data_IF_372099457223
#
_entry.id   IF_372099457223
#
_cell.length_a   1.000
_cell.length_b   1.000
_cell.length_c   1.000
_cell.angle_alpha   90.00
_cell.angle_beta   90.00
_cell.angle_gamma   90.00
#
_symmetry.space_group_name_H-M   'P 1'
#
loop_
_entity.id
_entity.type
_entity.pdbx_description
1 polymer ?
#
# COMPACT_ATOMS: atom_id res chain seq x y z
N UNK A 1 -62.64 -48.23 -37.05
CA UNK A 1 -62.59 -47.04 -35.80
C UNK A 1 -63.43 -46.04 -36.36
N UNK A 2 -64.23 -45.70 -34.81
CA UNK A 2 -65.03 -44.31 -35.36
C UNK A 2 -63.51 -43.44 -34.68
N UNK A 3 -63.41 -42.27 -35.43
CA UNK A 3 -62.75 -41.23 -35.22
C UNK A 3 -63.48 -40.03 -34.74
N UNK A 4 -63.89 -39.97 -33.84
CA UNK A 4 -65.00 -38.23 -33.64
C UNK A 4 -63.29 -36.99 -33.69
N UNK A 5 -63.17 -36.35 -34.54
CA UNK A 5 -63.19 -35.07 -34.44
C UNK A 5 -63.75 -34.03 -34.05
N UNK A 6 -63.21 -33.46 -32.75
CA UNK A 6 -63.49 -32.40 -32.18
C UNK A 6 -62.66 -30.86 -32.51
N UNK A 7 -63.50 -29.91 -33.37
CA UNK A 7 -63.31 -28.71 -34.39
C UNK A 7 -63.48 -27.71 -32.98
N UNK A 8 -62.26 -27.24 -32.65
CA UNK A 8 -62.31 -26.38 -31.84
C UNK A 8 -62.34 -24.85 -32.14
N UNK A 9 -63.45 -24.35 -32.12
CA UNK A 9 -63.62 -22.87 -32.90
C UNK A 9 -62.86 -21.98 -32.41
N UNK A 10 -62.05 -21.62 -34.00
CA UNK A 10 -60.39 -20.98 -34.03
C UNK A 10 -60.74 -19.85 -32.78
N UNK A 11 -62.02 -19.22 -33.02
CA UNK A 11 -62.56 -17.46 -32.40
C UNK A 11 -62.00 -17.70 -30.87
N UNK A 12 -61.93 -19.04 -30.17
CA UNK A 12 -61.78 -19.00 -28.75
C UNK A 12 -59.87 -19.16 -28.60
N UNK A 13 -59.55 -19.88 -29.21
CA UNK A 13 -58.12 -19.37 -29.23
C UNK A 13 -57.70 -18.74 -29.42
N UNK A 14 -58.20 -17.88 -30.49
CA UNK A 14 -56.94 -16.85 -31.26
C UNK A 14 -57.56 -15.59 -29.35
N UNK A 15 -58.61 -15.51 -29.44
CA UNK A 15 -58.86 -14.25 -27.82
C UNK A 15 -57.83 -14.68 -26.73
N UNK A 16 -58.12 -16.13 -26.89
CA UNK A 16 -56.66 -15.98 -25.52
C UNK A 16 -55.49 -16.01 -25.81
N UNK A 17 -55.12 -16.64 -27.19
CA UNK A 17 -53.47 -16.15 -27.61
C UNK A 17 -53.37 -14.96 -27.67
N UNK A 18 -54.80 -13.92 -27.64
CA UNK A 18 -54.41 -12.30 -27.64
C UNK A 18 -54.52 -11.80 -26.07
N UNK A 19 -55.01 -12.59 -25.13
CA UNK A 19 -55.19 -12.17 -23.45
C UNK A 19 -53.58 -12.65 -23.36
N UNK A 20 -52.79 -13.64 -23.50
CA UNK A 20 -52.02 -14.06 -22.89
C UNK A 20 -50.83 -12.89 -23.77
N UNK A 21 -50.69 -12.61 -24.92
CA UNK A 21 -49.84 -11.62 -25.03
C UNK A 21 -49.51 -10.22 -24.35
N UNK A 22 -51.45 -9.93 -24.21
CA UNK A 22 -51.46 -8.71 -23.07
C UNK A 22 -50.91 -8.72 -21.63
N UNK A 23 -50.68 -9.66 -21.26
CA UNK A 23 -50.56 -10.42 -20.19
C UNK A 23 -49.00 -10.69 -20.17
N UNK A 24 -48.24 -10.98 -21.05
CA UNK A 24 -46.90 -10.71 -21.13
C UNK A 24 -46.13 -9.79 -21.55
N UNK A 25 -47.11 -8.63 -22.49
CA UNK A 25 -46.53 -7.44 -22.16
C UNK A 25 -46.39 -6.50 -21.12
N UNK A 26 -47.49 -6.79 -20.37
CA UNK A 26 -47.54 -6.40 -18.83
C UNK A 26 -46.64 -6.49 -17.97
N UNK A 27 -46.61 -8.19 -18.12
CA UNK A 27 -45.20 -8.10 -17.32
C UNK A 27 -43.49 -8.11 -17.64
N UNK A 28 -43.28 -8.06 -19.03
CA UNK A 28 -42.19 -7.16 -19.87
C UNK A 28 -42.31 -5.79 -18.92
N UNK A 29 -42.82 -4.97 -19.14
CA UNK A 29 -43.02 -3.55 -18.92
C UNK A 29 -42.48 -4.00 -17.08
N UNK A 30 -43.69 -4.25 -16.38
CA UNK A 30 -42.86 -4.66 -14.59
C UNK A 30 -41.51 -5.28 -14.69
N UNK A 31 -41.15 -6.49 -15.64
CA UNK A 31 -39.51 -6.77 -15.24
C UNK A 31 -39.04 -5.28 -15.87
N UNK A 32 -39.47 -4.93 -16.91
CA UNK A 32 -38.24 -3.80 -17.11
C UNK A 32 -37.70 -2.58 -15.99
N UNK A 33 -39.75 -2.08 -15.63
CA UNK A 33 -39.10 -1.56 -14.26
C UNK A 33 -38.53 -1.77 -13.23
N UNK A 34 -38.86 -3.40 -12.75
CA UNK A 34 -38.06 -3.30 -11.24
C UNK A 34 -36.50 -3.74 -11.89
N UNK A 35 -36.14 -4.04 -12.99
CA UNK A 35 -34.14 -3.91 -13.61
C UNK A 35 -33.98 -2.80 -13.56
N UNK A 36 -34.58 -2.00 -13.44
CA UNK A 36 -34.50 -0.30 -13.53
C UNK A 36 -34.01 0.41 -11.73
N UNK A 37 -35.62 -0.44 -11.11
CA UNK A 37 -35.17 0.12 -9.71
C UNK A 37 -33.82 -0.87 -8.76
N UNK A 38 -33.86 -2.19 -9.32
CA UNK A 38 -32.88 -2.80 -8.83
C UNK A 38 -30.83 -1.88 -9.01
N UNK A 39 -30.86 -1.88 -10.66
CA UNK A 39 -29.94 -0.62 -10.69
C UNK A 39 -30.07 0.12 -9.68
N UNK A 40 -30.84 1.33 -9.63
CA UNK A 40 -30.81 2.46 -8.70
C UNK A 40 -30.78 2.11 -7.35
N UNK A 41 -31.28 1.12 -6.73
CA UNK A 41 -30.37 0.51 -5.30
C UNK A 41 -29.12 0.31 -5.54
N UNK A 42 -28.65 -0.49 -6.40
CA UNK A 42 -27.38 -0.96 -6.64
C UNK A 42 -26.25 -0.09 -6.29
N UNK A 43 -26.89 1.31 -7.39
CA UNK A 43 -25.87 1.89 -7.62
C UNK A 43 -25.60 2.96 -6.28
N UNK A 44 -26.51 3.19 -5.12
CA UNK A 44 -26.76 3.53 -3.99
C UNK A 44 -26.24 2.66 -2.62
N UNK A 45 -26.34 1.54 -3.36
CA UNK A 45 -25.37 0.68 -1.92
C UNK A 45 -24.26 0.61 -2.60
N UNK A 46 -23.84 0.87 -4.07
CA UNK A 46 -22.13 0.85 -3.76
C UNK A 46 -22.01 2.50 -3.37
N UNK A 47 -22.59 3.56 -3.45
CA UNK A 47 -22.36 4.91 -3.50
C UNK A 47 -22.10 4.86 -1.28
N UNK A 48 -22.97 4.23 -0.65
CA UNK A 48 -23.27 4.00 0.55
C UNK A 48 -21.70 3.16 1.20
N UNK A 49 -21.27 2.18 0.59
CA UNK A 49 -20.00 1.25 0.76
C UNK A 49 -19.13 1.87 0.54
N UNK A 50 -19.11 2.79 -0.50
CA UNK A 50 -17.63 3.77 -0.28
C UNK A 50 -17.85 4.80 0.70
N UNK A 51 -18.81 5.38 0.88
CA UNK A 51 -19.29 6.55 1.93
C UNK A 51 -18.63 5.98 3.56
N UNK A 52 -19.18 4.23 3.62
CA UNK A 52 -18.67 3.47 4.90
C UNK A 52 -17.22 3.07 4.80
N UNK A 53 -17.25 2.94 3.99
CA UNK A 53 -14.91 2.58 3.35
C UNK A 53 -14.46 3.88 4.09
N UNK A 54 -14.76 5.23 3.43
CA UNK A 54 -14.47 6.49 3.87
C UNK A 54 -14.40 7.12 4.99
N UNK A 55 -15.83 6.66 5.90
CA UNK A 55 -15.57 6.94 6.89
C UNK A 55 -15.15 6.52 7.99
N UNK A 56 -15.24 4.96 7.88
CA UNK A 56 -14.33 4.15 8.42
C UNK A 56 -12.42 4.26 8.74
N UNK A 57 -12.05 4.83 7.44
CA UNK A 57 -10.87 5.12 7.57
C UNK A 57 -10.66 6.08 8.68
N UNK A 58 -11.12 7.36 8.23
CA UNK A 58 -11.08 8.25 9.43
C UNK A 58 -11.40 7.95 10.40
N UNK A 59 -12.06 7.05 10.73
CA UNK A 59 -12.08 6.79 12.31
C UNK A 59 -10.48 6.34 12.75
N UNK A 60 -10.16 5.36 11.87
CA UNK A 60 -9.08 4.86 12.29
C UNK A 60 -7.59 5.27 12.20
N UNK A 61 -7.74 6.39 11.78
CA UNK A 61 -7.14 7.87 11.54
C UNK A 61 -7.19 8.14 12.61
N UNK A 62 -8.04 8.92 13.28
CA UNK A 62 -8.96 9.44 14.66
C UNK A 62 -8.35 8.58 15.84
N UNK A 63 -8.36 7.65 15.65
CA UNK A 63 -8.12 6.28 16.86
C UNK A 63 -6.52 6.12 16.91
N UNK A 64 -6.02 6.16 16.52
CA UNK A 64 -4.25 6.08 15.78
C UNK A 64 -4.14 7.24 16.70
N UNK A 65 -4.63 8.53 16.29
CA UNK A 65 -4.30 10.06 16.52
C UNK A 65 -4.57 10.46 17.95
N UNK A 66 -5.48 9.53 18.66
CA UNK A 66 -6.29 9.87 19.81
C UNK A 66 -4.87 9.30 21.05
N UNK A 67 -4.40 7.73 20.17
CA UNK A 67 -3.53 6.91 20.89
C UNK A 67 -2.08 7.67 21.08
N UNK A 68 -1.79 8.29 20.27
CA UNK A 68 -0.73 9.17 19.87
C UNK A 68 -0.55 10.04 20.79
N UNK A 69 -1.42 10.88 21.10
CA UNK A 69 -2.07 12.30 21.95
C UNK A 69 -1.75 11.19 23.61
N UNK A 70 -2.52 10.40 23.60
CA UNK A 70 -2.49 9.58 25.06
C UNK A 70 -0.83 9.52 25.86
N UNK A 71 -0.48 9.16 24.79
CA UNK A 71 0.95 8.44 24.95
C UNK A 71 2.08 9.55 25.30
N UNK A 72 1.47 10.72 24.28
CA UNK A 72 2.13 11.75 24.74
C UNK A 72 1.50 12.54 25.82
N UNK A 73 0.66 12.60 26.21
CA UNK A 73 0.17 13.06 27.34
C UNK A 73 0.63 12.48 29.01
N UNK A 74 0.62 11.04 28.74
CA UNK A 74 1.74 9.77 29.65
C UNK A 74 3.54 10.14 30.21
N UNK A 75 3.34 10.49 28.66
CA UNK A 75 5.23 10.76 28.73
C UNK A 75 5.50 12.26 29.61
N UNK A 76 4.49 13.51 28.89
CA UNK A 76 4.75 14.96 29.64
C UNK A 76 4.39 14.75 31.54
N UNK A 77 3.53 13.86 31.89
CA UNK A 77 3.22 14.10 32.96
C UNK A 77 4.39 12.76 33.82
N UNK A 78 5.27 11.91 32.90
CA UNK A 78 6.23 11.64 34.16
C UNK A 78 7.48 12.46 34.71
N UNK A 79 7.67 13.44 33.49
CA UNK A 79 8.35 14.21 32.92
C UNK A 79 8.40 15.37 34.27
N UNK A 80 6.65 15.86 33.71
CA UNK A 80 6.58 16.83 35.14
C UNK A 80 6.92 16.09 36.36
N UNK A 81 6.45 14.88 36.67
CA UNK A 81 7.03 14.44 38.01
C UNK A 81 8.36 14.23 38.50
N UNK A 82 9.29 14.06 36.92
CA UNK A 82 10.98 14.32 37.56
C UNK A 82 11.24 15.53 37.73
N UNK A 83 10.93 16.37 36.83
CA UNK A 83 11.04 17.81 37.31
C UNK A 83 11.09 18.47 38.37
N UNK A 84 9.29 17.95 39.20
CA UNK A 84 9.11 18.31 40.50
C UNK A 84 9.85 17.58 41.49
N UNK A 85 10.54 16.68 41.28
CA UNK A 85 11.66 15.63 42.45
C UNK A 85 12.60 16.76 42.43
N UNK A 86 13.23 16.65 41.18
CA UNK A 86 14.46 17.42 41.01
C UNK A 86 14.21 18.77 41.84
N UNK A 87 13.25 19.29 41.19
CA UNK A 87 13.00 20.82 41.92
C UNK A 87 13.07 20.67 43.53
N UNK A 88 12.30 19.81 44.13
CA UNK A 88 12.58 19.17 45.46
C UNK A 88 13.64 18.84 46.37
N UNK A 89 14.51 18.24 45.49
CA UNK A 89 15.89 17.12 45.65
C UNK A 89 16.62 19.11 45.79
N UNK A 90 16.50 19.45 44.63
CA UNK A 90 17.38 20.93 44.96
C UNK A 90 17.17 21.98 45.55
N UNK A 91 15.74 22.30 46.00
CA UNK A 91 15.13 23.26 47.17
C UNK A 91 15.89 22.41 48.43
N UNK A 92 15.70 21.24 48.88
CA UNK A 92 16.95 20.29 50.10
C UNK A 92 18.13 20.44 50.14
N UNK A 93 18.69 20.40 49.00
CA UNK A 93 20.01 20.81 48.83
C UNK A 93 20.58 22.34 49.28
N UNK A 94 19.28 23.51 48.90
CA UNK A 94 19.79 24.76 48.96
C UNK A 94 19.50 25.11 50.38
N UNK A 95 18.60 24.04 50.82
CA UNK A 95 18.13 24.88 52.63
C UNK A 95 20.19 23.99 53.46
N UNK A 96 20.21 22.59 52.87
CA UNK A 96 21.01 21.83 53.69
C UNK A 96 22.38 22.91 53.46
N UNK A 97 22.71 23.07 52.34
CA UNK A 97 23.95 24.02 51.90
C UNK A 97 23.66 24.98 53.00
N UNK A 98 22.36 25.95 53.32
CA UNK A 98 22.14 27.18 54.37
C UNK A 98 22.39 26.52 55.85
N UNK A 99 22.42 25.60 55.93
CA UNK A 99 22.82 24.75 57.24
C UNK A 99 24.45 24.50 57.63
N UNK A 100 24.85 24.00 56.20
CA UNK A 100 26.19 23.61 56.46
C UNK A 100 26.87 24.81 56.21
N UNK A 101 26.78 25.63 56.45
CA UNK A 101 27.38 27.17 56.32
C UNK A 101 27.92 27.35 57.44
N UNK A 102 27.56 26.10 58.35
CA UNK A 102 28.37 26.27 59.89
C UNK A 102 29.35 24.94 60.12
N UNK A 103 29.75 24.10 59.15
CA UNK A 103 30.66 23.38 59.34
C UNK A 103 31.21 22.89 58.13
N UNK A 104 32.89 22.29 58.30
CA UNK A 104 34.32 22.50 57.11
C UNK A 104 33.93 22.42 55.57
N UNK A 105 33.80 23.58 54.76
CA UNK A 105 33.55 23.94 53.83
C UNK A 105 34.45 23.54 52.68
N UNK A 106 35.77 22.89 53.28
CA UNK A 106 36.67 22.39 51.82
C UNK A 106 36.78 21.04 51.84
N UNK A 107 35.93 19.96 52.91
CA UNK A 107 35.88 18.46 52.32
C UNK A 107 34.87 18.09 51.76
N UNK A 108 33.29 18.78 51.85
CA UNK A 108 32.51 18.87 51.20
C UNK A 108 32.72 19.43 49.37
N UNK A 109 33.55 20.21 49.12
CA UNK A 109 33.67 20.63 47.99
C UNK A 109 34.38 19.70 47.03
N UNK A 110 35.46 19.05 47.78
CA UNK A 110 36.75 18.40 47.31
C UNK A 110 35.63 16.60 46.52
N UNK A 111 34.16 16.10 47.54
CA UNK A 111 33.59 15.45 47.48
C UNK A 111 32.81 15.46 45.95
N UNK A 112 32.37 16.94 46.53
CA UNK A 112 31.20 17.25 45.07
C UNK A 112 31.53 17.21 43.68
N UNK A 113 33.26 18.32 43.88
CA UNK A 113 33.97 17.77 42.29
C UNK A 113 34.14 16.78 41.99
N UNK A 114 33.91 15.54 42.79
CA UNK A 114 34.63 14.11 42.52
C UNK A 114 33.43 13.68 41.79
N UNK A 115 32.37 13.64 42.61
CA UNK A 115 31.09 13.33 42.01
C UNK A 115 30.67 13.68 40.57
N UNK A 116 30.74 15.63 40.50
CA UNK A 116 30.20 15.86 39.12
C UNK A 116 31.61 15.34 37.86
N UNK A 117 32.46 15.13 38.71
CA UNK A 117 33.45 14.72 37.78
C UNK A 117 33.47 12.65 37.31
N UNK A 118 32.56 12.31 38.14
CA UNK A 118 31.68 10.93 37.87
C UNK A 118 30.55 10.88 36.99
N UNK A 119 29.66 11.82 37.59
CA UNK A 119 28.58 11.95 36.41
C UNK A 119 29.12 12.19 35.25
N UNK A 120 29.78 13.54 34.78
CA UNK A 120 30.54 14.23 33.44
C UNK A 120 30.94 12.72 32.84
N UNK A 121 31.63 11.84 33.56
CA UNK A 121 32.43 10.86 32.67
C UNK A 121 31.30 9.77 32.26
N UNK A 122 30.05 9.67 33.08
CA UNK A 122 28.71 8.77 32.81
C UNK A 122 27.87 9.47 31.67
N UNK A 123 27.80 10.36 31.83
CA UNK A 123 27.20 11.56 30.47
C UNK A 123 28.08 11.35 29.19
N UNK A 124 29.36 11.44 28.81
CA UNK A 124 29.95 11.35 27.89
C UNK A 124 30.31 9.77 27.51
N UNK A 125 30.03 8.72 28.29
CA UNK A 125 29.50 7.30 27.70
C UNK A 125 28.25 7.18 27.22
N UNK A 126 27.26 7.72 27.36
CA UNK A 126 26.25 7.55 27.47
C UNK A 126 25.77 8.61 25.79
N UNK A 127 26.91 9.16 25.71
CA UNK A 127 26.52 10.03 24.60
C UNK A 127 27.26 9.06 23.32
N UNK A 128 28.04 8.75 23.34
CA UNK A 128 29.26 7.61 22.84
C UNK A 128 28.14 6.47 22.69
N UNK A 129 27.42 5.73 23.24
CA UNK A 129 26.50 5.42 23.25
C UNK A 129 25.23 5.64 22.11
N UNK A 130 24.81 6.66 22.57
CA UNK A 130 23.98 7.53 21.78
C UNK A 130 24.37 7.38 20.27
N UNK A 131 25.20 7.92 19.88
CA UNK A 131 26.22 8.61 18.78
C UNK A 131 26.21 7.08 18.18
N UNK A 132 26.99 5.89 18.50
CA UNK A 132 26.79 4.61 18.00
C UNK A 132 25.54 3.78 17.74
N UNK A 133 24.15 4.29 18.28
CA UNK A 133 22.83 3.70 17.81
C UNK A 133 22.39 4.73 16.85
N UNK A 134 22.85 6.19 16.26
CA UNK A 134 22.26 6.88 15.87
C UNK A 134 22.82 6.68 14.71
N UNK A 135 24.67 6.00 14.51
CA UNK A 135 24.74 5.24 13.24
C UNK A 135 24.11 4.33 12.67
N UNK A 136 24.00 3.14 13.26
CA UNK A 136 23.23 1.99 13.07
C UNK A 136 21.92 2.23 12.71
N UNK A 137 21.20 3.20 13.37
CA UNK A 137 19.57 3.75 12.52
C UNK A 137 19.93 4.30 11.58
N UNK A 138 20.98 5.15 10.94
CA UNK A 138 21.19 5.73 9.82
C UNK A 138 21.74 4.55 8.70
N UNK A 139 22.14 3.91 8.99
CA UNK A 139 22.51 2.25 8.33
C UNK A 139 20.73 1.90 7.85
N UNK A 140 20.34 1.32 8.89
CA UNK A 140 19.27 0.62 8.75
C UNK A 140 18.06 1.57 7.56
N UNK A 141 18.00 2.73 7.65
CA UNK A 141 17.48 3.47 7.68
C UNK A 141 17.60 3.57 5.46
N UNK A 142 19.17 4.06 5.41
CA UNK A 142 19.72 3.90 4.12
C UNK A 142 19.29 2.27 3.10
N UNK A 143 19.47 1.22 4.54
CA UNK A 143 19.08 0.05 3.66
C UNK A 143 17.74 -0.16 3.15
N UNK A 144 16.74 0.43 4.47
CA UNK A 144 15.29 0.27 4.24
C UNK A 144 14.75 1.56 2.94
N UNK A 145 15.61 2.26 2.66
CA UNK A 145 15.34 2.80 1.60
C UNK A 145 15.49 2.87 0.14
N UNK A 146 16.89 1.67 -0.07
CA UNK A 146 17.22 0.80 -0.86
C UNK A 146 16.18 -0.27 -1.53
N UNK A 147 15.78 -0.34 -0.22
CA UNK A 147 14.86 -1.67 -0.67
C UNK A 147 13.47 -1.09 -1.41
N UNK A 148 13.27 0.01 -0.47
CA UNK A 148 11.93 0.72 -0.70
C UNK A 148 11.91 1.12 -2.30
N UNK A 149 13.12 2.24 -2.76
CA UNK A 149 13.26 2.49 -3.91
C UNK A 149 13.55 1.30 -5.07
N UNK A 150 13.88 0.07 -4.90
CA UNK A 150 14.08 -1.31 -5.56
C UNK A 150 12.43 -2.00 -6.18
N UNK A 151 11.60 -1.78 -4.79
CA UNK A 151 10.47 -2.05 -4.84
C UNK A 151 9.34 -1.17 -5.68
N UNK A 152 9.80 -0.06 -5.66
CA UNK A 152 9.24 0.84 -6.92
C UNK A 152 9.17 1.23 -8.22
N UNK A 153 10.91 0.30 -8.49
CA UNK A 153 11.22 0.72 -9.95
C UNK A 153 10.89 -0.85 -10.40
N UNK A 154 10.11 -1.84 -9.52
CA UNK A 154 9.83 -3.58 -10.39
C UNK A 154 8.40 -3.45 -10.29
N UNK A 155 7.81 -3.90 -11.51
CA UNK A 155 6.35 -4.48 -11.65
C UNK A 155 6.05 -5.57 -11.82
N UNK A 156 6.09 -6.13 -10.62
CA UNK A 156 6.12 -7.73 -11.66
C UNK A 156 3.91 -8.18 -10.84
N UNK A 157 3.48 -8.80 -11.87
CA UNK A 157 2.61 -9.49 -11.67
C UNK A 157 2.57 -11.10 -12.43
N UNK A 158 2.16 -12.33 -11.60
CA UNK A 158 2.45 -13.51 -12.12
C UNK A 158 1.61 -14.11 -11.69
N UNK A 159 0.39 -15.14 -12.33
CA UNK A 159 -0.60 -15.65 -12.10
C UNK A 159 -0.34 -17.15 -12.11
N UNK A 160 -0.93 -17.58 -10.86
CA UNK A 160 -0.75 -19.20 -10.12
C UNK A 160 -2.44 -19.73 -10.80
N UNK A 161 -2.11 -20.98 -11.23
CA UNK A 161 -3.21 -21.96 -11.45
C UNK A 161 -3.24 -22.65 -10.02
N UNK A 162 -4.55 -23.56 -9.41
CA UNK A 162 -5.08 -23.84 -8.72
C UNK A 162 -5.09 -25.24 -8.93
N UNK A 163 -4.33 -26.54 -8.56
CA UNK A 163 -5.07 -28.16 -8.86
C UNK A 163 -6.43 -28.00 -7.54
N UNK A 164 -7.01 -28.43 -8.29
CA UNK A 164 -8.74 -29.10 -7.44
C UNK A 164 -8.54 -29.71 -6.37
N UNK A 165 -8.00 -30.32 -6.78
CA UNK A 165 -7.63 -31.80 -6.25
C UNK A 165 -6.31 -31.84 -5.32
N UNK A 166 -5.33 -31.52 -5.05
CA UNK A 166 -4.47 -31.49 -4.59
C UNK A 166 -4.27 -30.12 -4.00
N UNK A 167 -4.83 -28.85 -3.86
CA UNK A 167 -4.59 -27.32 -3.90
C UNK A 167 -3.49 -26.98 -3.90
N UNK A 168 -2.44 -27.50 -4.67
CA UNK A 168 -0.99 -26.77 -5.37
C UNK A 168 -1.68 -26.01 -6.37
N UNK A 169 -0.62 -24.82 -5.62
CA UNK A 169 -0.54 -23.57 -6.84
C UNK A 169 0.97 -24.14 -7.44
N UNK A 170 0.63 -23.75 -8.73
CA UNK A 170 1.79 -23.95 -10.01
C UNK A 170 1.16 -23.03 -11.44
N UNK A 171 2.14 -22.88 -12.08
CA UNK A 171 2.18 -22.07 -13.07
C UNK A 171 1.47 -22.06 -14.28
N UNK A 172 0.99 -21.30 -14.89
CA UNK A 172 -0.02 -21.63 -16.04
C UNK A 172 0.83 -22.85 -17.35
N UNK A 173 2.13 -22.71 -17.06
CA UNK A 173 3.08 -23.47 -17.84
C UNK A 173 3.02 -25.15 -17.41
N UNK A 174 3.18 -25.20 -16.09
CA UNK A 174 2.93 -26.47 -15.63
C UNK A 174 1.28 -26.88 -15.59
N UNK A 175 0.37 -26.05 -15.40
CA UNK A 175 -1.11 -26.67 -15.32
C UNK A 175 -1.56 -26.69 -16.83
N UNK A 176 -1.11 -26.23 -18.30
CA UNK A 176 -0.95 -26.82 -19.34
C UNK A 176 -0.58 -28.00 -19.41
N UNK A 177 1.01 -28.23 -19.16
CA UNK A 177 1.73 -29.66 -18.95
C UNK A 177 0.88 -30.84 -18.23
N UNK A 178 0.31 -30.78 -17.27
CA UNK A 178 -0.62 -31.28 -16.18
C UNK A 178 -2.12 -31.58 -16.90
N UNK A 179 -2.41 -30.52 -17.76
CA UNK A 179 -3.51 -30.97 -18.86
C UNK A 179 -4.44 -30.29 -17.94
N UNK A 180 -4.75 -29.32 -16.92
CA UNK A 180 -5.23 -28.83 -15.81
C UNK A 180 -6.25 -27.47 -16.91
N UNK A 181 -5.36 -27.32 -17.85
CA UNK A 181 -6.10 -25.79 -18.96
C UNK A 181 -5.17 -26.35 -19.87
N UNK A 182 -6.28 -25.81 -21.33
CA UNK A 182 -6.39 -25.59 -22.05
C UNK A 182 -5.22 -24.67 -22.83
N UNK A 183 -4.55 -25.06 -23.82
CA UNK A 183 -3.32 -24.08 -24.02
C UNK A 183 -4.05 -22.58 -25.14
N UNK A 184 -4.82 -22.36 -25.22
CA UNK A 184 -5.67 -21.37 -25.40
C UNK A 184 -5.72 -20.29 -24.22
N UNK A 185 -6.03 -21.13 -22.95
CA UNK A 185 -6.25 -20.69 -21.62
C UNK A 185 -4.66 -20.22 -21.15
N UNK A 186 -3.72 -20.34 -21.47
CA UNK A 186 -2.10 -20.98 -20.78
C UNK A 186 -1.62 -19.43 -21.99
N UNK A 187 -2.35 -19.42 -23.10
CA UNK A 187 -1.27 -18.00 -23.95
C UNK A 187 -2.52 -17.02 -23.68
N UNK A 188 -3.62 -16.90 -22.92
CA UNK A 188 -4.23 -15.71 -22.39
C UNK A 188 -3.75 -15.64 -20.61
N UNK A 189 -3.50 -16.19 -20.23
CA UNK A 189 -2.68 -16.37 -18.74
C UNK A 189 -1.51 -15.63 -18.55
N UNK A 190 -0.65 -16.03 -19.82
CA UNK A 190 0.79 -15.63 -19.97
C UNK A 190 0.86 -14.51 -20.54
N UNK A 191 -0.41 -14.07 -21.52
CA UNK A 191 -0.49 -12.58 -21.91
C UNK A 191 -0.59 -11.62 -20.97
N UNK A 192 -1.00 -12.07 -19.69
CA UNK A 192 -1.64 -10.91 -18.45
C UNK A 192 -0.14 -11.03 -17.89
N UNK A 193 0.56 -11.93 -17.60
CA UNK A 193 1.60 -12.17 -16.93
C UNK A 193 2.72 -10.74 -17.23
N UNK A 194 3.18 -9.58 -16.35
CA UNK A 194 4.40 -8.61 -16.52
C UNK A 194 5.43 -8.92 -15.78
N UNK A 195 6.71 -8.29 -16.13
CA UNK A 195 7.59 -8.25 -14.96
C UNK A 195 8.78 -7.59 -15.47
N UNK A 196 8.39 -6.24 -15.28
CA UNK A 196 9.32 -4.95 -15.77
C UNK A 196 10.35 -3.84 -14.66
N UNK A 197 10.80 -3.75 -14.84
CA UNK A 197 11.99 -3.33 -13.70
C UNK A 197 13.01 -2.34 -14.30
N UNK A 198 13.02 -0.74 -13.52
CA UNK A 198 14.15 -0.21 -13.93
C UNK A 198 15.51 -0.09 -12.90
N UNK A 199 16.26 -0.08 -13.99
CA UNK A 199 17.62 0.13 -13.31
C UNK A 199 18.51 1.47 -13.68
N UNK A 200 18.78 1.97 -12.86
CA UNK A 200 19.74 3.18 -12.67
C UNK A 200 20.55 2.99 -12.71
N UNK A 201 21.71 3.57 -13.27
CA UNK A 201 23.32 3.18 -13.73
C UNK A 201 23.75 4.55 -13.04
N UNK A 202 24.69 4.59 -12.02
CA UNK A 202 25.21 5.76 -11.82
C UNK A 202 26.81 5.83 -12.33
N UNK A 203 27.49 6.76 -13.04
CA UNK A 203 28.37 6.56 -14.27
C UNK A 203 28.86 8.07 -13.81
N UNK A 204 29.88 7.88 -13.98
CA UNK A 204 30.97 8.98 -14.18
C UNK A 204 30.75 10.31 -14.76
N UNK A 205 30.03 9.98 -16.00
CA UNK A 205 29.39 10.93 -17.12
C UNK A 205 27.80 11.18 -16.60
N UNK A 206 27.30 10.99 -15.54
CA UNK A 206 26.14 10.81 -15.29
C UNK A 206 25.11 9.86 -14.87
N UNK A 207 23.78 9.75 -14.34
CA UNK A 207 22.69 8.85 -14.34
C UNK A 207 22.37 8.27 -15.60
N UNK A 208 22.09 7.10 -15.81
CA UNK A 208 21.64 6.46 -16.88
C UNK A 208 20.77 5.11 -16.68
N UNK A 209 19.40 5.48 -17.24
CA UNK A 209 18.54 4.65 -16.65
C UNK A 209 17.97 3.43 -18.02
N UNK A 210 17.62 2.68 -17.43
CA UNK A 210 17.32 1.32 -18.18
C UNK A 210 15.86 0.57 -17.62
N UNK A 211 14.47 0.65 -19.03
CA UNK A 211 13.93 -0.40 -18.55
C UNK A 211 14.24 -1.71 -19.10
N UNK A 212 13.61 -2.85 -18.31
CA UNK A 212 14.38 -4.04 -18.44
C UNK A 212 13.00 -4.93 -18.64
N UNK A 213 13.03 -5.61 -19.58
CA UNK A 213 11.92 -6.89 -19.41
C UNK A 213 11.95 -7.99 -18.91
N UNK A 214 12.01 -8.28 -17.96
CA UNK A 214 12.72 -9.57 -16.94
C UNK A 214 11.71 -10.94 -17.85
N UNK A 215 10.71 -11.07 -18.60
CA UNK A 215 10.33 -11.77 -19.12
C UNK A 215 10.88 -12.25 -20.58
N UNK A 216 11.08 -11.13 -21.22
CA UNK A 216 12.18 -11.47 -22.40
C UNK A 216 13.57 -11.46 -22.17
N UNK A 217 13.94 -10.75 -21.48
CA UNK A 217 15.47 -10.21 -20.71
C UNK A 217 15.92 -9.01 -22.02
N UNK A 218 14.84 -8.30 -22.59
CA UNK A 218 15.42 -7.18 -23.35
C UNK A 218 15.08 -5.95 -22.66
N UNK A 219 16.13 -5.15 -23.19
CA UNK A 219 16.68 -3.06 -22.14
C UNK A 219 16.24 -2.69 -23.52
N UNK A 220 15.38 -1.35 -23.05
CA UNK A 220 15.69 -0.37 -23.29
C UNK A 220 15.72 0.83 -22.93
N UNK A 221 16.88 1.44 -23.38
CA UNK A 221 17.45 2.70 -22.71
C UNK A 221 16.43 3.70 -22.80
N UNK A 222 16.32 4.92 -21.79
CA UNK A 222 15.43 5.99 -22.17
C UNK A 222 16.09 7.11 -22.61
N UNK A 223 17.46 7.20 -22.60
CA UNK A 223 18.23 8.07 -23.46
C UNK A 223 17.95 7.99 -25.14
N UNK A 224 17.99 6.59 -25.28
CA UNK A 224 17.29 6.22 -26.72
C UNK A 224 16.53 6.33 -27.18
N UNK A 225 15.33 6.03 -26.38
CA UNK A 225 14.28 6.47 -26.13
C UNK A 225 13.82 7.77 -26.83
N UNK A 226 13.99 8.56 -25.86
CA UNK A 226 14.02 9.79 -26.13
C UNK A 226 14.63 10.57 -27.15
N UNK A 227 15.78 10.21 -27.98
CA UNK A 227 16.59 10.34 -29.20
C UNK A 227 15.82 9.92 -30.29
N UNK A 228 15.42 8.98 -30.05
CA UNK A 228 14.62 8.67 -31.06
C UNK A 228 12.72 8.75 -31.15
N UNK A 229 12.70 9.94 -30.44
CA UNK A 229 11.40 10.34 -30.57
C UNK A 229 10.22 9.54 -29.85
N UNK A 230 10.53 8.34 -29.47
CA UNK A 230 9.60 7.04 -29.02
C UNK A 230 9.06 7.98 -27.56
N UNK A 231 9.74 8.44 -26.58
CA UNK A 231 9.38 8.80 -25.03
C UNK A 231 9.59 10.50 -25.32
N UNK A 232 8.77 11.37 -24.57
CA UNK A 232 8.69 12.62 -24.90
C UNK A 232 9.44 13.18 -23.01
N UNK A 233 10.35 14.16 -23.26
CA UNK A 233 10.53 14.54 -22.03
C UNK A 233 9.67 15.27 -21.33
N UNK A 234 8.43 15.78 -21.65
CA UNK A 234 7.13 15.73 -20.76
C UNK A 234 6.41 14.36 -20.06
N UNK A 235 6.25 13.22 -20.83
CA UNK A 235 6.08 11.75 -20.38
C UNK A 235 7.16 11.25 -19.58
N UNK A 236 8.63 12.20 -19.70
CA UNK A 236 9.39 11.15 -18.91
C UNK A 236 9.59 12.06 -17.50
N UNK A 237 9.19 13.36 -17.84
CA UNK A 237 8.85 14.37 -16.28
C UNK A 237 7.84 13.64 -15.43
N UNK A 238 6.37 13.19 -16.45
CA UNK A 238 5.38 12.24 -15.35
C UNK A 238 5.59 11.56 -14.90
N UNK A 239 6.60 10.49 -15.50
CA UNK A 239 7.03 9.08 -14.58
C UNK A 239 7.71 9.70 -13.88
N UNK A 240 8.79 10.57 -13.91
CA UNK A 240 9.46 11.20 -12.34
C UNK A 240 9.04 11.59 -11.59
N UNK A 241 7.15 12.36 -12.01
CA UNK A 241 6.71 12.79 -10.88
C UNK A 241 5.95 11.80 -10.38
N UNK A 242 6.33 10.61 -10.51
CA UNK A 242 5.33 9.11 -10.28
C UNK A 242 4.09 9.56 -10.93
N UNK A 243 3.29 10.39 -11.60
CA UNK A 243 1.98 10.49 -12.73
C UNK A 243 2.05 9.73 -13.35
N UNK A 244 2.68 8.51 -14.04
CA UNK A 244 3.04 7.90 -14.86
C UNK A 244 3.85 6.53 -14.09
N UNK A 245 3.53 5.02 -14.58
CA UNK A 245 3.36 4.04 -14.18
C UNK A 245 4.62 3.10 -15.29
N UNK A 246 5.19 2.38 -14.23
CA UNK A 246 6.57 1.74 -14.93
C UNK A 246 5.86 0.79 -15.86
N UNK A 247 4.74 0.42 -16.22
CA UNK A 247 4.39 -0.01 -17.22
C UNK A 247 3.74 0.63 -18.09
N UNK A 248 3.69 1.78 -18.19
CA UNK A 248 2.75 3.06 -20.19
C UNK A 248 4.42 3.53 -19.84
N UNK A 249 5.26 3.67 -19.04
CA UNK A 249 6.83 4.60 -19.67
C UNK A 249 6.90 3.18 -20.23
N UNK A 250 7.37 1.49 -20.12
CA UNK A 250 7.46 0.50 -20.99
C UNK A 250 6.97 0.03 -22.34
N UNK A 251 5.76 0.49 -22.25
CA UNK A 251 4.61 0.51 -23.74
C UNK A 251 5.92 1.70 -24.29
N UNK A 252 5.50 3.02 -23.91
CA UNK A 252 6.43 3.89 -24.87
C UNK A 252 8.21 3.66 -25.06
N UNK A 253 9.02 3.24 -23.85
CA UNK A 253 10.64 2.83 -24.76
C UNK A 253 10.28 1.88 -25.64
N UNK A 254 9.30 0.21 -25.53
CA UNK A 254 9.47 -1.15 -26.16
C UNK A 254 9.01 -0.81 -27.63
N UNK A 255 7.98 0.41 -27.88
CA UNK A 255 7.13 0.16 -29.15
C UNK A 255 6.10 -0.60 -29.52
N UNK A 256 5.86 -1.14 -28.43
CA UNK A 256 5.12 -1.99 -28.29
C UNK A 256 3.43 -1.30 -28.38
N UNK A 257 2.91 -1.03 -29.57
CA UNK A 257 1.42 -0.29 -29.84
C UNK A 257 0.51 -1.44 -29.18
#
# INVERSE_FOLDING_TARGET
>A
VFSESVQVEKGDTEYEIQKLKSSLDEENRRKVQLDSDIYSLEAKLSEMEFSNSKSSKELDFLREENHKLHLEKQNLLLEMRSLQSEIELTAMEAQDLKSMAQVDRRITLDSRFHNLEKELEELKRLSQEKDEEIEQLQTRLQTVAIKREQRENHLRRSIVVIDPDTGKEMTPEEAHRFGLIEWSLYVKLKSQECDWEEITMKGPSGESSVILDRKSGRKFSIEDALKRGRLTMSQYQSYLNKEMSIQELAILVSGQK
#
